data_IF_921776814535
#
_entry.id   IF_921776814535
#
_cell.length_a   1.000
_cell.length_b   1.000
_cell.length_c   1.000
_cell.angle_alpha   90.00
_cell.angle_beta   90.00
_cell.angle_gamma   90.00
#
_symmetry.space_group_name_H-M   'P 1'
#
loop_
_entity.id
_entity.type
_entity.pdbx_description
1 polymer ?
#
# COMPACT_ATOMS: atom_id res chain seq x y z
N UNK A 1 32.45 10.76 -20.46
CA UNK A 1 31.02 9.70 -20.29
C UNK A 1 29.94 10.40 -20.25
N UNK A 2 28.89 10.86 -21.21
CA UNK A 2 27.68 11.68 -20.08
C UNK A 2 26.28 11.16 -19.60
N UNK A 3 26.09 11.25 -18.41
CA UNK A 3 24.29 10.33 -18.40
C UNK A 3 23.35 11.66 -19.07
N UNK A 4 22.88 11.10 -20.05
CA UNK A 4 21.75 11.54 -20.82
C UNK A 4 20.74 11.15 -19.84
N UNK A 5 20.25 11.70 -19.10
CA UNK A 5 19.15 12.30 -18.02
C UNK A 5 18.33 12.80 -18.59
N UNK A 6 16.97 12.64 -19.53
CA UNK A 6 16.31 13.20 -20.41
C UNK A 6 15.18 14.38 -19.72
N UNK A 7 15.07 13.98 -18.17
CA UNK A 7 14.25 14.41 -17.47
C UNK A 7 15.14 15.82 -16.95
N UNK A 8 16.67 16.26 -16.63
CA UNK A 8 17.85 17.01 -16.50
C UNK A 8 17.16 18.67 -17.15
N UNK A 9 17.08 18.23 -18.51
CA UNK A 9 17.06 19.13 -19.31
C UNK A 9 15.85 20.18 -19.56
N UNK A 10 14.80 19.52 -18.97
CA UNK A 10 13.64 20.53 -18.68
C UNK A 10 13.20 21.28 -17.68
N UNK A 11 14.34 21.57 -16.92
CA UNK A 11 14.61 21.89 -15.47
C UNK A 11 15.37 23.22 -15.48
N UNK A 12 16.26 23.42 -16.30
CA UNK A 12 17.11 24.07 -16.48
C UNK A 12 16.89 25.02 -17.71
N UNK A 13 16.02 25.20 -18.22
CA UNK A 13 15.16 25.98 -18.98
C UNK A 13 14.66 27.69 -18.22
N UNK A 14 14.78 27.38 -16.69
CA UNK A 14 14.05 28.96 -15.76
C UNK A 14 15.16 29.71 -15.54
N UNK A 15 15.11 30.94 -16.60
CA UNK A 15 15.82 32.04 -16.59
C UNK A 15 15.50 32.60 -15.52
N UNK A 16 16.13 33.33 -13.84
CA UNK A 16 15.28 34.13 -13.44
C UNK A 16 15.29 35.92 -13.57
N UNK A 17 15.46 36.34 -14.43
CA UNK A 17 15.38 37.79 -15.06
C UNK A 17 13.69 38.44 -15.80
N UNK A 18 13.00 38.34 -15.13
CA UNK A 18 11.72 39.76 -15.93
C UNK A 18 10.89 39.72 -14.47
N UNK A 19 10.35 40.63 -13.95
CA UNK A 19 9.62 40.71 -13.04
C UNK A 19 9.70 41.83 -12.27
N UNK A 20 10.10 42.73 -12.68
CA UNK A 20 10.19 44.24 -11.78
C UNK A 20 9.61 45.36 -12.91
N UNK A 21 8.38 45.73 -12.41
CA UNK A 21 7.59 46.88 -13.46
C UNK A 21 6.19 46.59 -13.34
N UNK A 22 5.62 46.80 -12.68
CA UNK A 22 4.08 47.61 -12.95
C UNK A 22 3.10 47.42 -11.55
N UNK A 23 3.72 48.31 -10.76
CA UNK A 23 3.17 49.30 -9.18
C UNK A 23 3.30 50.40 -9.13
N UNK A 24 3.02 51.23 -10.42
CA UNK A 24 3.27 52.78 -10.06
C UNK A 24 2.08 53.35 -11.22
N UNK A 25 1.12 53.24 -10.93
CA UNK A 25 0.17 54.37 -11.23
C UNK A 25 -1.50 54.22 -10.92
N UNK A 26 -1.97 55.70 -10.94
CA UNK A 26 -3.24 55.87 -9.95
C UNK A 26 -3.99 54.73 -9.28
N UNK A 27 -4.42 55.87 -7.84
CA UNK A 27 -4.28 57.54 -8.31
C UNK A 27 -5.05 57.76 -6.96
N UNK A 28 -4.47 58.75 -6.02
CA UNK A 28 -5.32 59.21 -5.09
C UNK A 28 -6.32 60.14 -5.84
N UNK A 29 -7.36 60.13 -4.74
CA UNK A 29 -8.46 60.81 -5.13
C UNK A 29 -9.66 60.95 -4.09
N UNK A 30 -9.06 61.60 -3.12
CA UNK A 30 -9.91 62.71 -1.70
C UNK A 30 -11.33 61.96 -1.35
N UNK A 31 -11.18 61.81 -0.48
CA UNK A 31 -12.05 62.14 0.97
C UNK A 31 -13.89 63.03 0.47
N UNK A 32 -14.61 61.63 1.30
CA UNK A 32 -15.82 62.44 2.06
C UNK A 32 -16.43 61.13 2.81
N UNK A 33 -16.38 60.90 4.10
CA UNK A 33 -17.31 61.30 5.11
C UNK A 33 -18.90 60.46 4.62
N UNK A 34 -18.89 59.58 5.29
CA UNK A 34 -20.02 59.59 6.27
C UNK A 34 -20.48 58.04 6.57
N UNK A 35 -21.12 57.60 7.73
CA UNK A 35 -21.31 56.05 8.40
C UNK A 35 -22.33 54.79 7.38
N UNK A 36 -21.92 53.83 7.66
CA UNK A 36 -22.63 52.86 7.68
C UNK A 36 -23.31 51.94 6.80
N UNK A 37 -23.08 50.48 7.49
CA UNK A 37 -23.63 49.49 6.69
C UNK A 37 -23.21 49.21 5.35
N UNK A 38 -22.23 47.66 5.50
CA UNK A 38 -21.78 46.94 4.50
C UNK A 38 -20.87 45.36 4.82
N UNK A 39 -21.57 44.65 5.00
CA UNK A 39 -20.72 43.37 5.44
C UNK A 39 -20.11 42.64 4.43
N UNK A 40 -18.56 43.86 4.56
CA UNK A 40 -17.62 42.88 3.59
C UNK A 40 -17.30 41.61 4.32
N UNK A 41 -17.70 40.20 4.32
CA UNK A 41 -17.56 38.96 4.59
C UNK A 41 -15.56 38.75 4.04
N UNK A 42 -14.63 39.23 4.73
CA UNK A 42 -13.57 39.16 4.58
C UNK A 42 -13.25 37.72 4.75
N UNK A 43 -13.25 37.15 3.25
CA UNK A 43 -12.64 35.88 2.75
C UNK A 43 -11.01 35.90 3.22
N UNK A 44 -11.27 34.82 4.57
CA UNK A 44 -9.82 34.78 4.96
C UNK A 44 -8.60 34.05 4.08
N UNK A 45 -7.76 35.19 4.30
CA UNK A 45 -6.54 34.70 3.34
C UNK A 45 -5.97 33.33 4.10
N UNK A 46 -5.61 32.32 2.95
CA UNK A 46 -5.17 31.26 3.26
C UNK A 46 -3.80 31.56 4.54
N UNK A 47 -4.10 31.06 5.46
CA UNK A 47 -2.90 31.02 6.44
C UNK A 47 -1.57 30.57 5.52
N UNK A 48 -0.39 30.91 5.23
CA UNK A 48 0.93 30.02 5.00
C UNK A 48 1.20 28.97 5.77
N UNK A 49 1.40 28.09 5.66
CA UNK A 49 1.98 27.08 6.37
C UNK A 49 3.39 27.63 7.31
N UNK A 50 3.66 27.20 7.94
CA UNK A 50 4.52 27.71 9.05
C UNK A 50 5.96 27.00 8.50
N UNK A 51 6.99 27.74 8.32
CA UNK A 51 8.23 27.10 7.64
C UNK A 51 9.11 26.16 8.83
N UNK A 52 9.42 24.46 8.69
CA UNK A 52 9.48 23.84 9.55
C UNK A 52 11.10 24.22 9.03
N UNK A 53 11.93 24.57 10.62
CA UNK A 53 13.43 23.78 10.54
C UNK A 53 13.62 22.38 10.01
N UNK A 54 14.23 21.94 9.14
CA UNK A 54 14.70 20.47 9.34
C UNK A 54 16.55 20.59 9.05
N UNK A 55 16.57 19.98 9.87
CA UNK A 55 17.97 19.36 10.32
C UNK A 55 18.80 19.08 9.03
N UNK A 56 19.92 19.30 8.90
CA UNK A 56 20.75 19.30 7.88
C UNK A 56 21.53 17.47 7.82
N UNK A 57 20.78 17.03 6.50
CA UNK A 57 21.23 15.45 6.09
C UNK A 57 19.88 14.67 6.75
N UNK A 58 18.45 15.33 7.38
CA UNK A 58 17.28 14.59 7.14
C UNK A 58 16.74 14.30 6.35
N UNK A 59 16.01 13.54 6.63
CA UNK A 59 14.60 13.09 5.56
C UNK A 59 13.88 13.94 5.58
N UNK A 60 13.05 14.62 4.50
CA UNK A 60 11.77 15.31 4.82
C UNK A 60 10.43 13.95 5.31
N UNK A 61 10.00 14.57 6.34
CA UNK A 61 8.46 13.81 6.57
C UNK A 61 8.08 13.45 5.25
N UNK A 62 7.60 11.86 5.73
CA UNK A 62 6.55 11.47 4.28
C UNK A 62 5.49 11.68 4.68
N UNK A 63 4.94 12.59 3.35
CA UNK A 63 3.71 13.35 3.81
C UNK A 63 2.32 12.71 3.01
N UNK A 64 1.59 11.51 3.34
CA UNK A 64 0.81 10.95 2.47
C UNK A 64 -0.77 12.23 1.94
N UNK A 65 -0.76 12.18 0.97
CA UNK A 65 -1.92 12.92 0.10
C UNK A 65 -3.35 12.47 0.39
N UNK A 66 -4.03 13.31 0.67
CA UNK A 66 -5.18 12.93 0.90
C UNK A 66 -5.65 12.27 -0.01
N UNK A 67 -5.77 12.18 -0.91
CA UNK A 67 -6.36 10.80 -2.64
C UNK A 67 -5.53 9.77 -2.44
N UNK A 68 -4.52 9.67 -1.69
CA UNK A 68 -4.45 7.72 -1.04
C UNK A 68 -4.89 7.80 -0.22
N UNK A 69 -4.93 8.23 1.03
CA UNK A 69 -6.44 7.85 2.12
C UNK A 69 -7.38 7.62 1.32
N UNK A 70 -8.20 8.79 0.71
CA UNK A 70 -9.78 8.35 -0.50
C UNK A 70 -9.48 7.17 -0.96
N UNK A 71 -8.68 6.75 -1.97
CA UNK A 71 -8.30 5.71 -1.85
C UNK A 71 -8.81 4.17 -1.68
N UNK A 72 -7.79 4.20 -0.30
CA UNK A 72 -7.93 3.26 0.65
C UNK A 72 -8.62 3.43 1.25
N UNK A 73 -9.65 4.12 1.73
CA UNK A 73 -11.08 4.13 2.08
C UNK A 73 -12.20 3.44 1.30
N UNK A 74 -11.89 4.33 -0.18
CA UNK A 74 -13.23 3.34 -0.81
C UNK A 74 -12.60 1.63 -1.94
N UNK A 75 -11.76 1.18 -0.62
CA UNK A 75 -11.32 -0.35 -1.27
C UNK A 75 -10.59 -0.43 -2.37
N UNK A 76 -10.17 0.38 -3.04
CA UNK A 76 -9.83 0.74 -4.48
C UNK A 76 -8.28 0.28 -4.36
N UNK A 77 -7.76 -0.78 -5.31
CA UNK A 77 -6.26 -1.06 -4.83
C UNK A 77 -5.51 -0.16 -5.78
N UNK A 78 -4.57 0.46 -4.69
CA UNK A 78 -2.84 1.58 -4.72
C UNK A 78 -2.05 0.44 -4.92
N UNK A 79 -2.03 0.97 -6.72
CA UNK A 79 -0.62 0.43 -6.70
C UNK A 79 0.63 0.89 -5.55
N UNK A 80 1.80 -0.43 -5.41
CA UNK A 80 3.00 0.30 -4.80
C UNK A 80 3.74 1.46 -5.31
N UNK A 81 3.79 1.76 -6.13
CA UNK A 81 4.33 2.54 -7.10
C UNK A 81 4.13 3.79 -6.81
N UNK A 82 3.04 4.26 -5.97
CA UNK A 82 2.76 5.12 -5.51
C UNK A 82 3.23 5.95 -4.38
N UNK A 83 3.77 4.73 -3.75
CA UNK A 83 4.87 4.81 -2.39
C UNK A 83 6.01 5.05 -2.37
N UNK A 84 6.74 5.05 -3.91
CA UNK A 84 8.00 5.25 -4.06
C UNK A 84 8.06 7.50 -3.36
N UNK A 85 9.43 7.11 -3.39
CA UNK A 85 9.96 8.60 -2.74
C UNK A 85 9.66 9.70 -4.18
N UNK A 86 9.63 9.40 -5.15
CA UNK A 86 9.54 10.60 -6.81
C UNK A 86 7.84 10.51 -6.53
N UNK A 87 7.14 9.44 -6.84
CA UNK A 87 5.57 9.37 -6.79
C UNK A 87 4.94 10.43 -5.81
N UNK A 88 5.52 10.34 -4.44
CA UNK A 88 4.44 10.76 -3.52
C UNK A 88 4.98 12.00 -3.38
N UNK A 89 6.21 12.92 -3.71
CA UNK A 89 6.45 14.37 -4.19
C UNK A 89 6.02 14.80 -5.14
N UNK A 90 5.45 14.03 -6.32
CA UNK A 90 5.11 14.18 -7.17
C UNK A 90 3.46 14.33 -7.07
N UNK A 91 2.86 13.49 -6.62
CA UNK A 91 1.22 13.38 -5.70
C UNK A 91 1.30 14.74 -5.07
N UNK A 92 2.21 15.53 -4.64
CA UNK A 92 1.80 16.17 -2.86
C UNK A 92 2.02 17.48 -4.05
N UNK A 93 3.14 17.55 -5.24
CA UNK A 93 3.38 19.10 -5.97
C UNK A 93 1.77 18.97 -7.09
N UNK A 94 1.54 18.04 -7.69
CA UNK A 94 0.65 17.95 -8.74
C UNK A 94 -0.78 17.69 -8.87
N UNK A 95 -1.18 17.54 -8.01
CA UNK A 95 -2.57 16.88 -7.20
C UNK A 95 -3.68 17.62 -7.91
N UNK A 96 -3.78 18.96 -8.13
CA UNK A 96 -5.20 19.62 -8.89
C UNK A 96 -5.16 19.40 -10.57
N UNK A 97 -3.91 18.84 -10.76
CA UNK A 97 -3.64 18.64 -12.06
C UNK A 97 -3.64 17.28 -12.94
N UNK A 98 -3.64 16.11 -11.51
CA UNK A 98 -3.87 14.71 -11.47
C UNK A 98 -5.20 14.17 -12.45
N UNK A 99 -5.30 13.38 -13.29
CA UNK A 99 -6.37 12.64 -14.08
C UNK A 99 -7.21 11.79 -12.20
N UNK A 100 -8.35 12.11 -12.53
CA UNK A 100 -9.37 11.65 -11.51
C UNK A 100 -10.66 11.10 -12.19
N UNK A 101 -11.04 9.55 -11.91
CA UNK A 101 -12.39 9.01 -11.84
C UNK A 101 -13.63 9.20 -11.00
N UNK A 102 -14.56 9.63 -11.57
CA UNK A 102 -15.73 9.82 -10.17
C UNK A 102 -16.15 8.16 -10.42
N UNK A 103 -16.65 8.04 -8.89
CA UNK A 103 -17.31 7.10 -8.23
C UNK A 103 -18.42 7.54 -7.87
N UNK A 104 -19.16 6.88 -8.58
CA UNK A 104 -20.91 6.62 -8.47
C UNK A 104 -21.27 5.95 -6.81
N UNK A 105 -21.06 6.88 -6.05
CA UNK A 105 -21.18 6.13 -5.13
C UNK A 105 -22.87 5.91 -4.18
N UNK A 106 -23.36 4.71 -4.23
CA UNK A 106 -24.67 4.45 -3.73
C UNK A 106 -25.33 5.27 -2.56
N UNK A 107 -24.69 6.15 -2.15
CA UNK A 107 -24.65 6.49 -0.54
C UNK A 107 -24.84 7.63 -0.34
N UNK A 108 -24.91 8.53 -1.77
CA UNK A 108 -24.86 10.32 -1.73
C UNK A 108 -25.80 10.73 -2.66
N UNK A 109 -26.88 11.33 -2.44
CA UNK A 109 -27.65 12.47 -2.90
C UNK A 109 -26.66 13.60 -3.05
N UNK A 110 -25.77 13.70 -2.69
CA UNK A 110 -24.34 14.72 -2.48
C UNK A 110 -23.28 13.90 -3.32
N UNK A 111 -23.31 14.84 -4.95
CA UNK A 111 -21.95 15.09 -5.47
C UNK A 111 -20.65 13.51 -5.42
N UNK A 112 -20.85 13.29 -6.89
CA UNK A 112 -20.00 11.67 -6.99
C UNK A 112 -18.30 12.35 -6.70
N UNK A 113 -18.07 11.13 -5.74
CA UNK A 113 -16.47 11.68 -5.01
C UNK A 113 -15.61 11.17 -6.72
N UNK A 114 -14.50 12.08 -6.55
CA UNK A 114 -13.62 12.24 -7.58
C UNK A 114 -12.27 11.95 -7.07
N UNK A 115 -11.56 10.49 -6.45
CA UNK A 115 -10.92 9.77 -6.72
C UNK A 115 -9.06 9.46 -7.65
N UNK A 116 -8.09 10.06 -7.07
CA UNK A 116 -7.05 9.46 -8.23
C UNK A 116 -7.65 8.47 -9.39
N UNK A 117 -7.29 8.67 -10.39
CA UNK A 117 -6.99 7.66 -11.48
C UNK A 117 -6.06 6.90 -11.34
N UNK A 118 -5.85 5.57 -10.69
CA UNK A 118 -4.39 4.94 -10.49
C UNK A 118 -3.90 4.45 -12.10
N UNK A 119 -4.47 3.89 -13.02
CA UNK A 119 -4.43 3.43 -14.31
C UNK A 119 -3.67 4.72 -14.90
N UNK A 120 -4.20 5.89 -14.88
CA UNK A 120 -3.91 6.82 -15.91
C UNK A 120 -2.22 7.47 -14.96
N UNK A 121 -2.13 7.37 -13.42
CA UNK A 121 -1.13 7.35 -12.60
C UNK A 121 0.19 6.45 -12.94
N UNK A 122 0.06 5.46 -13.07
CA UNK A 122 0.88 4.39 -13.55
C UNK A 122 1.38 4.20 -15.25
N UNK A 123 0.59 4.73 -16.07
CA UNK A 123 0.84 5.48 -17.72
C UNK A 123 1.69 6.79 -17.62
N UNK A 124 1.87 7.61 -16.67
CA UNK A 124 2.35 8.80 -16.50
C UNK A 124 3.47 8.62 -15.47
N UNK A 125 3.51 8.07 -14.68
CA UNK A 125 4.77 8.11 -14.18
C UNK A 125 5.54 7.02 -13.69
N UNK A 126 4.81 5.91 -12.83
CA UNK A 126 5.80 4.84 -12.93
C UNK A 126 5.04 3.19 -12.61
N UNK A 127 4.97 2.84 -13.77
CA UNK A 127 4.09 1.30 -13.45
C UNK A 127 4.47 0.60 -12.58
N UNK A 128 3.68 0.06 -11.84
CA UNK A 128 4.32 -1.00 -10.82
C UNK A 128 5.09 -2.25 -10.73
N UNK A 129 4.98 -2.86 -12.38
CA UNK A 129 5.16 -3.81 -12.42
C UNK A 129 7.08 -3.71 -13.17
N UNK A 130 7.19 -2.10 -13.16
CA UNK A 130 8.56 -1.72 -13.43
C UNK A 130 9.27 -1.19 -12.36
N UNK A 131 9.04 -0.95 -11.04
CA UNK A 131 9.70 -0.87 -10.13
C UNK A 131 10.69 -2.23 -9.97
N UNK A 132 12.18 -1.59 -9.83
CA UNK A 132 13.17 -2.16 -9.46
C UNK A 132 13.38 -2.85 -7.87
N UNK A 133 14.05 -3.02 -7.48
CA UNK A 133 14.27 -3.73 -5.49
C UNK A 133 14.23 -3.10 -4.74
N UNK A 134 15.07 -1.74 -5.42
CA UNK A 134 15.06 -0.85 -4.12
C UNK A 134 14.41 0.45 -4.38
N UNK A 135 13.80 0.41 -5.43
CA UNK A 135 12.59 1.40 -5.40
C UNK A 135 11.33 0.80 -4.71
N UNK A 136 10.84 -0.86 -4.85
CA UNK A 136 10.02 -2.05 -4.24
C UNK A 136 10.09 -1.82 -2.91
N UNK A 137 11.62 -1.90 -2.25
CA UNK A 137 11.73 -1.88 -0.78
C UNK A 137 11.70 -0.50 -0.18
N UNK A 138 11.75 0.07 -0.64
CA UNK A 138 11.41 2.05 -0.39
C UNK A 138 10.31 1.75 0.01
N UNK A 139 9.27 1.70 -1.18
CA UNK A 139 7.74 1.78 -1.45
C UNK A 139 7.05 0.93 -0.38
N UNK A 140 7.56 -0.36 -0.17
CA UNK A 140 7.22 -1.48 1.08
C UNK A 140 6.95 -0.83 2.23
N UNK A 141 8.06 -0.18 2.65
CA UNK A 141 8.33 0.89 3.94
C UNK A 141 7.52 1.51 4.09
N UNK A 142 7.09 2.23 3.36
CA UNK A 142 5.93 4.08 2.71
C UNK A 142 4.43 3.52 3.04
N UNK A 143 4.28 2.13 2.15
CA UNK A 143 2.94 1.95 2.23
C UNK A 143 2.85 1.19 4.11
N UNK A 144 3.25 0.32 4.28
CA UNK A 144 3.59 0.07 6.08
C UNK A 144 3.24 1.26 6.76
N UNK A 145 4.54 2.31 6.75
CA UNK A 145 3.56 3.19 7.25
C UNK A 145 2.85 4.17 7.29
N UNK A 146 2.17 4.01 5.67
CA UNK A 146 1.01 4.71 5.35
C UNK A 146 -0.52 4.14 5.99
N UNK A 147 -0.03 2.18 6.21
CA UNK A 147 -1.07 1.53 6.96
C UNK A 147 -1.24 1.95 8.51
N UNK A 148 -0.45 2.16 8.90
CA UNK A 148 0.08 2.71 10.28
C UNK A 148 -0.39 3.77 10.45
N UNK A 149 -1.03 5.10 9.67
CA UNK A 149 -1.68 5.81 9.76
C UNK A 149 -3.15 5.65 9.65
N UNK A 150 -3.93 4.77 9.05
CA UNK A 150 -4.93 4.74 8.53
C UNK A 150 -5.92 3.60 9.34
N UNK A 151 -5.12 2.63 9.65
CA UNK A 151 -5.22 1.49 10.54
C UNK A 151 -5.06 1.56 11.82
N UNK A 152 -6.35 1.25 12.72
CA UNK A 152 -5.62 1.14 14.42
C UNK A 152 -5.46 0.21 14.93
N UNK A 153 -4.96 -0.82 13.98
CA UNK A 153 -4.55 -2.16 14.56
C UNK A 153 -2.96 -2.15 13.63
N UNK A 154 -2.37 -2.47 14.17
CA UNK A 154 -1.01 -3.21 13.61
C UNK A 154 -1.21 -3.72 12.59
N UNK A 155 0.02 -3.14 11.56
CA UNK A 155 -0.13 -3.66 9.93
C UNK A 155 0.20 -5.39 10.16
N UNK A 156 0.01 -5.94 10.63
CA UNK A 156 1.24 -7.21 11.28
C UNK A 156 0.86 -8.47 10.01
N UNK A 157 -0.10 -7.85 9.46
CA UNK A 157 0.13 -8.75 8.02
C UNK A 157 0.73 -8.05 6.97
N UNK A 158 0.57 -6.54 6.04
CA UNK A 158 2.25 -6.08 5.73
C UNK A 158 3.06 -6.47 6.19
N UNK A 159 3.93 -6.15 7.51
CA UNK A 159 5.11 -6.70 7.82
C UNK A 159 5.05 -8.12 7.56
N UNK A 160 4.00 -8.95 7.98
CA UNK A 160 4.82 -10.70 7.28
C UNK A 160 4.74 -11.09 5.64
N UNK A 161 4.01 -10.11 5.42
CA UNK A 161 3.76 -10.17 3.75
C UNK A 161 5.33 -9.83 3.02
N UNK A 162 5.63 -8.50 3.02
CA UNK A 162 7.10 -8.18 3.09
C UNK A 162 7.82 -8.37 3.27
N UNK A 163 8.20 -9.17 4.88
CA UNK A 163 9.20 -9.63 5.38
C UNK A 163 9.17 -11.22 4.61
N UNK A 164 8.11 -11.78 4.25
CA UNK A 164 8.51 -13.27 3.64
C UNK A 164 8.83 -12.72 1.93
N UNK A 165 8.51 -11.31 1.58
CA UNK A 165 8.88 -11.44 0.62
C UNK A 165 10.67 -11.18 0.06
N UNK A 166 11.20 -10.08 0.99
CA UNK A 166 12.32 -9.93 1.49
C UNK A 166 12.96 -11.27 1.84
N UNK A 167 12.77 -11.66 2.77
CA UNK A 167 13.79 -13.36 3.17
C UNK A 167 13.70 -14.09 2.04
N UNK A 168 13.37 -14.07 1.03
CA UNK A 168 13.54 -15.03 -0.06
C UNK A 168 14.96 -15.32 -0.28
N UNK A 169 15.59 -16.48 -0.28
CA UNK A 169 17.10 -17.08 -1.21
C UNK A 169 16.93 -16.33 -2.23
N UNK A 170 18.00 -15.88 -2.79
CA UNK A 170 18.63 -15.34 -3.66
C UNK A 170 17.66 -14.44 -4.24
N UNK A 171 17.10 -13.60 -3.55
CA UNK A 171 16.17 -12.27 -3.52
C UNK A 171 16.26 -11.66 -5.28
N UNK A 172 17.87 -11.16 -4.97
CA UNK A 172 17.92 -10.26 -6.37
C UNK A 172 17.64 -10.77 -7.56
N UNK A 173 18.16 -12.50 -7.82
CA UNK A 173 17.91 -12.87 -9.10
C UNK A 173 16.50 -13.47 -9.22
N UNK A 174 15.77 -13.26 -8.34
CA UNK A 174 14.69 -14.22 -8.72
C UNK A 174 13.71 -12.30 -8.45
N UNK A 175 13.80 -11.19 -8.38
CA UNK A 175 13.02 -10.11 -8.20
C UNK A 175 11.71 -10.08 -8.96
N UNK A 176 11.82 -10.44 -10.34
CA UNK A 176 10.57 -10.10 -11.40
C UNK A 176 9.66 -11.01 -10.63
N UNK A 177 10.40 -12.28 -10.38
CA UNK A 177 9.10 -13.17 -9.81
C UNK A 177 8.57 -12.50 -8.43
N UNK A 178 9.19 -12.29 -7.17
CA UNK A 178 9.03 -11.37 -6.02
C UNK A 178 7.74 -10.55 -6.67
N UNK A 179 8.61 -9.43 -7.47
CA UNK A 179 6.79 -8.36 -7.57
C UNK A 179 5.85 -9.11 -8.42
N UNK A 180 6.40 -9.52 -9.41
CA UNK A 180 4.80 -10.20 -9.74
C UNK A 180 3.81 -10.91 -8.59
N UNK A 181 4.88 -11.76 -7.81
CA UNK A 181 3.89 -12.17 -6.61
C UNK A 181 3.24 -10.98 -5.66
N UNK A 182 4.07 -10.21 -5.22
CA UNK A 182 3.28 -9.24 -4.68
C UNK A 182 2.09 -8.51 -5.09
N UNK A 183 2.23 -8.18 -6.48
CA UNK A 183 0.72 -7.56 -7.30
C UNK A 183 -0.07 -7.92 -7.32
N UNK A 184 0.17 -9.74 -7.39
CA UNK A 184 -0.93 -10.45 -7.33
C UNK A 184 -1.42 -10.94 -6.18
N UNK A 185 -0.68 -10.60 -5.30
CA UNK A 185 -0.81 -11.18 -3.69
C UNK A 185 -1.93 -9.52 -3.32
N UNK A 186 -1.33 -8.36 -3.66
CA UNK A 186 -1.90 -7.27 -3.20
C UNK A 186 -3.47 -6.83 -4.02
N UNK A 187 -3.05 -7.45 -5.19
CA UNK A 187 -4.64 -7.61 -5.66
C UNK A 187 -5.62 -8.46 -4.79
N UNK A 188 -5.04 -9.76 -5.02
CA UNK A 188 -6.14 -10.80 -4.21
C UNK A 188 -6.92 -10.26 -2.88
N UNK A 189 -6.17 -9.12 -2.34
CA UNK A 189 -5.70 -9.34 -0.90
C UNK A 189 -6.98 -7.99 -1.20
N UNK A 190 -6.77 -7.09 -2.03
CA UNK A 190 -8.08 -5.56 -2.06
C UNK A 190 -9.26 -6.47 -2.52
N UNK A 191 -9.15 -6.93 -3.54
CA UNK A 191 -10.69 -7.72 -4.01
C UNK A 191 -11.35 -8.73 -2.30
N UNK A 192 -10.20 -9.05 -1.99
CA UNK A 192 -10.97 -10.01 -0.83
C UNK A 192 -10.00 -10.12 0.37
N UNK A 193 -9.85 -9.64 1.16
CA UNK A 193 -9.12 -9.63 2.74
C UNK A 193 -9.04 -11.11 3.00
N UNK A 194 -7.67 -11.32 3.32
CA UNK A 194 -7.50 -12.59 3.91
C UNK A 194 -6.05 -12.67 4.91
N UNK A 195 -6.06 -13.87 5.91
CA UNK A 195 -5.04 -14.04 6.44
C UNK A 195 -3.37 -14.44 5.89
N UNK A 196 -2.59 -13.73 6.33
CA UNK A 196 -1.21 -14.37 5.52
C UNK A 196 -1.24 -15.82 5.82
N UNK A 197 -0.97 -16.38 4.66
CA UNK A 197 -0.12 -17.86 4.68
C UNK A 197 0.59 -18.08 3.77
N UNK A 198 1.92 -18.77 4.85
CA UNK A 198 3.02 -19.29 4.18
C UNK A 198 3.44 -19.82 2.63
N UNK A 199 2.23 -20.56 3.15
CA UNK A 199 2.27 -21.94 2.20
C UNK A 199 1.61 -21.10 0.36
N UNK A 200 0.50 -20.50 0.79
CA UNK A 200 0.01 -19.87 -0.53
C UNK A 200 0.93 -18.83 -0.97
N UNK A 201 1.62 -18.20 -0.21
CA UNK A 201 2.58 -17.52 -0.91
C UNK A 201 4.23 -17.93 -0.92
N UNK A 202 4.73 -18.91 -0.81
CA UNK A 202 5.36 -19.59 -1.31
C UNK A 202 4.90 -20.97 -3.01
N UNK A 203 4.08 -21.23 -3.33
CA UNK A 203 3.10 -21.67 -3.82
C UNK A 203 2.95 -20.70 -5.32
N UNK A 204 2.53 -19.54 -4.59
CA UNK A 204 2.40 -18.25 -5.72
C UNK A 204 3.90 -18.00 -5.96
N UNK A 205 4.90 -17.82 -5.26
CA UNK A 205 6.08 -17.20 -6.14
C UNK A 205 6.72 -18.69 -6.40
N UNK A 206 6.65 -19.95 -6.02
CA UNK A 206 7.02 -20.53 -6.75
C UNK A 206 6.74 -20.99 -8.25
N UNK A 207 5.62 -20.74 -8.91
CA UNK A 207 4.48 -20.74 -9.76
C UNK A 207 5.24 -19.63 -10.56
N UNK A 208 5.66 -18.03 -10.03
CA UNK A 208 6.61 -17.41 -10.78
C UNK A 208 7.90 -17.61 -11.13
N UNK A 209 8.93 -18.17 -10.27
CA UNK A 209 10.12 -18.42 -10.05
C UNK A 209 9.97 -19.32 -11.75
N UNK A 210 9.18 -20.62 -11.48
CA UNK A 210 9.15 -21.75 -12.90
C UNK A 210 8.98 -20.75 -14.11
N UNK A 211 7.99 -19.85 -14.11
CA UNK A 211 7.24 -18.95 -15.52
C UNK A 211 8.88 -18.21 -15.84
N UNK A 212 9.35 -17.90 -14.97
CA UNK A 212 10.62 -16.91 -15.08
C UNK A 212 11.48 -17.83 -15.70
N UNK A 213 11.99 -19.13 -14.88
CA UNK A 213 13.43 -19.99 -15.55
C UNK A 213 12.86 -20.65 -16.95
N UNK A 214 11.55 -20.20 -17.33
CA UNK A 214 11.03 -21.38 -19.15
C UNK A 214 11.32 -19.46 -20.07
N UNK A 215 10.89 -18.54 -19.36
CA UNK A 215 11.22 -16.91 -20.28
C UNK A 215 12.62 -16.93 -20.01
N UNK A 216 13.79 -17.00 -19.55
CA UNK A 216 14.78 -17.23 -19.56
C UNK A 216 15.61 -18.37 -20.59
N UNK A 217 14.84 -19.28 -20.94
CA UNK A 217 15.45 -20.44 -21.89
C UNK A 217 16.28 -20.92 -20.88
N UNK A 218 16.06 -21.22 -19.55
CA UNK A 218 16.75 -22.00 -18.68
C UNK A 218 16.22 -23.39 -18.64
N UNK A 219 16.38 -23.77 -19.70
CA UNK A 219 16.14 -25.64 -19.24
C UNK A 219 17.62 -26.11 -18.48
N UNK A 220 16.91 -26.04 -17.26
CA UNK A 220 17.74 -26.96 -16.59
C UNK A 220 18.07 -27.97 -17.23
N UNK A 221 19.22 -28.57 -18.08
CA UNK A 221 19.85 -30.02 -18.13
C UNK A 221 19.19 -30.81 -16.59
N UNK A 222 18.48 -31.96 -16.96
CA UNK A 222 18.71 -32.92 -15.70
C UNK A 222 18.14 -33.07 -14.27
N UNK A 223 18.33 -31.97 -13.38
CA UNK A 223 18.44 -31.73 -12.21
C UNK A 223 17.15 -32.28 -11.63
N UNK A 224 16.73 -33.52 -11.52
CA UNK A 224 15.99 -34.40 -10.81
C UNK A 224 15.13 -33.33 -9.73
N UNK A 225 13.67 -33.12 -9.84
CA UNK A 225 12.80 -32.70 -8.49
C UNK A 225 13.30 -33.51 -7.50
N UNK A 226 13.64 -34.54 -7.09
CA UNK A 226 13.45 -35.23 -5.98
C UNK A 226 14.16 -34.69 -4.94
N UNK A 227 15.19 -33.93 -5.05
CA UNK A 227 16.01 -33.16 -3.71
C UNK A 227 15.55 -32.48 -3.01
N UNK A 228 14.55 -31.63 -3.15
CA UNK A 228 13.83 -30.37 -2.57
C UNK A 228 12.70 -30.61 -1.51
N UNK A 229 12.43 -31.95 -1.46
CA UNK A 229 11.20 -32.72 -0.87
C UNK A 229 11.76 -33.59 0.55
N UNK A 230 12.59 -33.41 0.09
CA UNK A 230 13.49 -34.20 1.20
C UNK A 230 13.97 -33.81 2.64
N UNK A 231 12.83 -33.69 3.25
CA UNK A 231 12.70 -32.99 4.75
C UNK A 231 11.96 -33.45 5.85
N UNK A 232 10.61 -34.13 5.86
CA UNK A 232 9.68 -34.82 6.86
C UNK A 232 9.66 -35.62 6.64
N UNK A 233 9.74 -37.09 6.74
CA UNK A 233 8.96 -38.27 6.51
C UNK A 233 10.48 -39.27 7.32
N UNK A 234 10.57 -39.47 8.75
CA UNK A 234 11.85 -40.32 8.82
C UNK A 234 11.66 -40.29 10.68
N UNK A 235 10.38 -39.82 11.36
CA UNK A 235 10.89 -40.44 12.98
C UNK A 235 8.90 -41.39 13.50
N UNK A 236 9.36 -42.73 12.75
CA UNK A 236 8.16 -43.88 13.44
C UNK A 236 9.38 -45.08 12.92
N UNK A 237 10.11 -45.52 13.74
CA UNK A 237 9.73 -46.70 14.27
C UNK A 237 11.34 -46.93 15.16
N UNK A 238 11.57 -47.64 16.30
CA UNK A 238 11.50 -48.18 16.99
C UNK A 238 12.05 -48.33 18.32
N UNK A 239 11.07 -48.88 19.43
CA UNK A 239 11.37 -49.69 20.39
C UNK A 239 9.94 -50.33 21.22
N UNK A 240 10.01 -51.78 20.72
CA UNK A 240 9.55 -52.51 21.50
C UNK A 240 10.36 -53.47 22.34
N UNK A 241 9.09 -53.50 23.90
CA UNK A 241 9.75 -54.69 24.73
C UNK A 241 11.14 -54.09 25.41
N UNK A 242 10.93 -54.00 27.03
CA UNK A 242 10.42 -55.24 27.98
C UNK A 242 9.41 -54.21 29.27
N UNK A 243 8.32 -54.15 29.86
CA UNK A 243 8.01 -55.76 30.76
C UNK A 243 8.15 -54.75 32.32
N UNK A 244 6.46 -54.98 32.61
CA UNK A 244 6.17 -55.10 34.26
C UNK A 244 6.41 -53.46 34.77
N UNK A 245 5.76 -53.20 35.78
CA UNK A 245 4.98 -53.61 37.08
C UNK A 245 4.00 -52.23 37.45
N UNK A 246 3.00 -53.03 38.18
CA UNK A 246 1.86 -52.69 38.98
C UNK A 246 0.95 -52.03 38.55
N UNK A 247 -0.24 -51.94 39.15
CA UNK A 247 -1.08 -50.59 39.90
C UNK A 247 -2.50 -50.02 39.37
N UNK A 248 -3.25 -50.30 38.86
CA UNK A 248 -4.65 -50.02 39.09
C UNK A 248 -4.78 -49.34 40.37
N UNK A 249 -6.32 -49.02 41.08
CA UNK A 249 -7.74 -48.79 39.91
C UNK A 249 -8.80 -47.70 40.24
N UNK A 250 -9.83 -47.55 39.04
CA UNK A 250 -11.14 -47.20 39.19
C UNK A 250 -11.16 -45.83 39.94
N UNK A 251 -12.59 -45.05 39.13
CA UNK A 251 -13.42 -45.11 39.49
C UNK A 251 -14.37 -43.73 38.52
N UNK A 252 -15.17 -43.82 38.11
CA UNK A 252 -16.65 -43.37 38.14
C UNK A 252 -16.77 -42.07 36.73
N UNK A 253 -18.02 -42.28 36.26
CA UNK A 253 -19.47 -41.68 36.56
C UNK A 253 -19.48 -40.46 37.12
N UNK A 254 -20.23 -39.55 36.13
CA UNK A 254 -21.55 -39.14 35.49
C UNK A 254 -21.77 -38.34 34.92
N UNK A 255 -22.40 -38.08 33.78
CA UNK A 255 -24.26 -37.35 33.85
C UNK A 255 -24.39 -36.33 33.29
N UNK A 256 -25.21 -36.17 31.77
CA UNK A 256 -26.02 -35.77 31.27
C UNK A 256 -26.55 -34.26 32.17
N UNK A 257 -26.69 -33.56 31.22
CA UNK A 257 -27.67 -32.85 31.34
C UNK A 257 -28.53 -32.33 30.05
N UNK A 258 -29.21 -32.12 29.27
CA UNK A 258 -29.73 -31.14 28.13
C UNK A 258 -30.51 -29.95 28.90
N UNK A 259 -30.03 -29.05 28.22
CA UNK A 259 -31.70 -28.05 28.32
C UNK A 259 -31.75 -27.20 26.85
N UNK A 260 -33.26 -27.47 26.37
CA UNK A 260 -33.57 -26.69 25.25
C UNK A 260 -34.50 -25.65 25.95
N UNK A 261 -33.85 -24.05 24.86
CA UNK A 261 -35.43 -23.73 25.45
C UNK A 261 -35.44 -22.62 23.97
N UNK A 262 -36.49 -22.63 23.32
CA UNK A 262 -37.21 -22.22 22.40
C UNK A 262 -38.38 -21.00 22.57
N UNK A 263 -37.81 -20.16 21.94
CA UNK A 263 -39.04 -19.05 22.04
C UNK A 263 -38.84 -17.90 20.91
N UNK A 264 -39.34 -17.05 19.82
CA UNK A 264 -40.50 -16.84 19.39
C UNK A 264 -40.34 -15.63 20.11
N UNK A 265 -40.86 -14.77 19.58
CA UNK A 265 -40.71 -14.06 18.50
C UNK A 265 -41.98 -12.93 18.30
N UNK A 266 -41.67 -11.82 17.32
CA UNK A 266 -42.68 -10.67 17.20
C UNK A 266 -42.43 -10.04 16.08
N UNK A 267 -42.93 -10.03 14.76
CA UNK A 267 -42.88 -8.99 13.76
C UNK A 267 -44.24 -8.44 14.14
N UNK A 268 -44.11 -6.83 13.67
CA UNK A 268 -44.98 -6.04 12.90
C UNK A 268 -44.57 -5.19 11.76
N UNK A 269 -45.38 -4.65 10.97
CA UNK A 269 -44.56 -4.42 9.93
C UNK A 269 -45.70 -2.54 9.57
N UNK A 270 -45.30 -1.30 9.30
CA UNK A 270 -45.76 -0.41 8.13
C UNK A 270 -44.82 0.85 8.41
#
# INVERSE_FOLDING_TARGET
MTPDSRLYNAVRKLSPKSGRGLIKAFGTLKRTREEDKGGAERIPLKKRRDEVDIPVGSRLPIVFHQFIRELYSNKIYIPLSVFTSPSLIYINAHTPTMEKIKLNTASSADKPLCVLDTAAFESNCLAEKDLDRDEWTEAAQDWVSFIETVESEKPDHWNAHFGFLEDQDNAKSIFPAILITDIKIRKRYAALPFKFSHELYRNDLNEEVQALKLAHGIMSDGGSVAEYMGGVRGIRQRQRRRLLIDGGPRCSRLGVARQRQRGRGAAWPR
#
